data_IF_658151137567
#
_entry.id   IF_658151137567
#
_cell.length_a   1.000
_cell.length_b   1.000
_cell.length_c   1.000
_cell.angle_alpha   90.00
_cell.angle_beta   90.00
_cell.angle_gamma   90.00
#
_symmetry.space_group_name_H-M   'P 1'
#
loop_
_entity.id
_entity.type
_entity.pdbx_description
1 polymer ?
#
# COMPACT_ATOMS: atom_id res chain seq x y z
N UNK A 1 86.07 16.67 18.51
CA UNK A 1 85.52 17.24 17.28
C UNK A 1 85.34 15.83 16.78
N UNK A 2 84.42 15.28 16.03
CA UNK A 2 83.78 13.93 15.57
C UNK A 2 84.78 12.74 16.02
N UNK A 3 83.85 12.11 16.88
CA UNK A 3 83.73 10.57 17.02
C UNK A 3 82.73 9.97 16.64
N UNK A 4 82.79 8.99 14.87
CA UNK A 4 81.41 7.96 15.11
C UNK A 4 82.06 6.93 15.36
N UNK A 5 81.79 6.40 16.25
CA UNK A 5 81.72 4.78 16.20
C UNK A 5 80.95 3.70 15.92
N UNK A 6 81.89 2.88 14.86
CA UNK A 6 81.77 1.51 15.03
C UNK A 6 80.24 0.51 15.32
N UNK A 7 79.54 -0.07 14.34
CA UNK A 7 79.22 -1.76 14.04
C UNK A 7 78.27 -2.17 15.00
N UNK A 8 77.48 -3.23 14.52
CA UNK A 8 77.62 -4.19 13.36
C UNK A 8 76.42 -4.72 12.32
N UNK A 9 77.15 -5.77 11.57
CA UNK A 9 75.78 -6.87 11.05
C UNK A 9 75.43 -7.30 12.04
N UNK A 10 73.88 -7.47 11.52
CA UNK A 10 72.67 -8.74 12.07
C UNK A 10 72.50 -9.44 10.76
N UNK A 11 72.55 -10.76 10.97
CA UNK A 11 72.66 -11.62 9.57
C UNK A 11 71.14 -12.29 9.90
N UNK A 12 70.14 -12.33 9.12
CA UNK A 12 68.77 -12.74 9.10
C UNK A 12 68.67 -14.38 9.02
N UNK A 13 68.28 -15.07 9.73
CA UNK A 13 68.19 -16.65 9.53
C UNK A 13 67.45 -16.66 8.42
N UNK A 14 67.83 -18.18 7.76
CA UNK A 14 66.69 -18.35 6.62
C UNK A 14 65.24 -19.28 7.06
N UNK A 15 65.46 -19.60 8.63
CA UNK A 15 64.60 -20.65 9.25
C UNK A 15 62.87 -20.19 9.17
N UNK A 16 62.73 -19.37 9.21
CA UNK A 16 61.43 -18.29 8.91
C UNK A 16 60.64 -18.09 7.81
N UNK A 17 60.37 -19.89 7.22
CA UNK A 17 59.65 -20.35 5.89
C UNK A 17 58.55 -20.24 6.82
N UNK A 18 57.00 -19.04 6.22
CA UNK A 18 56.19 -18.81 6.72
C UNK A 18 54.70 -20.18 6.57
N UNK A 19 54.58 -20.95 7.89
CA UNK A 19 53.44 -21.90 7.39
C UNK A 19 52.46 -21.79 6.69
N UNK A 20 51.50 -21.83 5.96
CA UNK A 20 50.41 -21.65 5.50
C UNK A 20 49.55 -22.37 6.03
N UNK A 21 48.47 -21.24 6.75
CA UNK A 21 47.52 -21.58 7.58
C UNK A 21 46.58 -22.65 7.14
N UNK A 22 46.70 -23.80 8.64
CA UNK A 22 45.96 -25.19 8.09
C UNK A 22 44.22 -24.33 7.70
N UNK A 23 43.80 -25.45 6.94
CA UNK A 23 42.67 -25.28 5.98
C UNK A 23 41.40 -25.69 7.64
N UNK A 24 41.14 -24.94 8.06
CA UNK A 24 39.92 -25.17 9.34
C UNK A 24 38.57 -25.00 8.68
N UNK A 25 38.24 -26.14 7.83
CA UNK A 25 37.04 -26.23 7.43
C UNK A 25 36.25 -26.24 8.72
N UNK A 26 35.35 -25.36 9.06
CA UNK A 26 34.21 -24.74 10.43
C UNK A 26 33.19 -25.56 9.29
N UNK A 27 32.42 -26.76 9.43
CA UNK A 27 31.26 -27.31 9.73
C UNK A 27 30.01 -26.43 9.82
N UNK A 28 29.21 -25.93 8.99
CA UNK A 28 27.86 -26.44 9.19
C UNK A 28 27.03 -26.20 10.19
N UNK A 29 25.93 -25.40 10.12
CA UNK A 29 24.49 -25.17 10.70
C UNK A 29 24.14 -23.91 11.53
N UNK A 30 25.27 -22.95 11.40
CA UNK A 30 24.94 -21.66 12.40
C UNK A 30 24.04 -20.47 11.26
N UNK A 31 24.06 -20.72 9.92
CA UNK A 31 23.49 -19.87 9.35
C UNK A 31 22.07 -19.76 8.61
N UNK A 32 21.23 -20.84 9.06
CA UNK A 32 19.84 -20.76 9.33
C UNK A 32 19.34 -20.75 10.03
N UNK A 33 19.47 -20.55 11.29
CA UNK A 33 18.53 -19.86 12.15
C UNK A 33 18.04 -18.43 12.53
N UNK A 34 18.90 -17.36 11.92
CA UNK A 34 18.67 -15.96 12.10
C UNK A 34 17.74 -15.65 10.84
N UNK A 35 17.24 -16.62 10.00
CA UNK A 35 16.44 -16.07 9.25
C UNK A 35 14.93 -16.51 9.49
N UNK A 36 14.60 -16.86 10.28
CA UNK A 36 13.38 -17.29 10.86
C UNK A 36 12.96 -16.03 11.79
N UNK A 37 13.01 -15.01 12.19
CA UNK A 37 12.98 -14.04 13.20
C UNK A 37 11.94 -12.55 12.63
N UNK A 38 11.84 -12.95 11.00
CA UNK A 38 11.24 -12.13 10.75
C UNK A 38 9.40 -12.45 10.50
N UNK A 39 9.08 -13.03 10.51
CA UNK A 39 7.62 -13.19 11.09
C UNK A 39 7.27 -12.35 12.14
N UNK A 40 7.62 -10.99 12.37
CA UNK A 40 6.67 -10.45 12.96
C UNK A 40 5.21 -10.79 13.29
N UNK A 41 4.61 -10.92 14.13
CA UNK A 41 3.40 -11.38 14.46
C UNK A 41 2.51 -9.87 13.89
N UNK A 42 1.81 -10.18 13.47
CA UNK A 42 0.89 -8.95 12.97
C UNK A 42 -0.16 -9.67 13.58
N UNK A 43 0.13 -8.99 14.85
CA UNK A 43 -0.73 -8.56 15.75
C UNK A 43 -2.28 -8.59 15.63
N UNK A 44 -3.40 -9.53 15.59
CA UNK A 44 -4.52 -9.19 15.34
C UNK A 44 -4.86 -8.61 16.01
N UNK A 45 -5.42 -7.36 14.61
CA UNK A 45 -6.15 -5.87 14.49
C UNK A 45 -7.43 -6.78 15.67
N UNK A 46 -8.07 -6.03 16.30
CA UNK A 46 -9.08 -6.23 17.05
C UNK A 46 -10.02 -6.49 15.57
N UNK A 47 -10.16 -7.64 15.22
CA UNK A 47 -11.56 -7.66 14.73
C UNK A 47 -12.72 -6.38 15.39
N UNK A 48 -13.12 -5.66 14.77
CA UNK A 48 -13.73 -4.24 14.70
C UNK A 48 -15.82 -5.63 15.33
N UNK A 49 -15.70 -6.24 16.43
CA UNK A 49 -16.79 -6.82 17.06
C UNK A 49 -17.78 -5.68 16.46
N UNK A 50 -17.90 -5.10 16.22
CA UNK A 50 -19.23 -3.82 15.98
C UNK A 50 -19.76 -4.58 15.09
N UNK A 51 -21.50 -4.35 15.36
CA UNK A 51 -21.98 -5.20 14.84
C UNK A 51 -22.02 -4.52 12.81
N UNK A 52 -22.21 -5.37 11.88
CA UNK A 52 -22.83 -4.59 10.51
C UNK A 52 -23.41 -3.96 10.45
N UNK A 53 -23.17 -2.55 10.26
CA UNK A 53 -23.72 -1.85 9.73
C UNK A 53 -23.40 -0.87 8.25
N UNK A 54 -24.84 -0.15 7.89
CA UNK A 54 -24.69 0.67 6.60
C UNK A 54 -23.53 1.61 6.42
N UNK A 55 -22.55 1.28 5.25
CA UNK A 55 -21.97 2.20 4.92
C UNK A 55 -22.82 3.40 4.01
N UNK A 56 -22.60 5.05 4.89
CA UNK A 56 -23.27 5.76 4.27
C UNK A 56 -22.23 6.63 3.67
N UNK A 57 -22.67 7.31 1.97
CA UNK A 57 -22.35 8.62 1.82
C UNK A 57 -22.05 9.74 2.16
N UNK A 58 -21.77 11.17 2.18
CA UNK A 58 -21.47 12.04 2.42
C UNK A 58 -23.26 12.68 2.61
N UNK A 59 -24.17 12.27 1.71
CA UNK A 59 -25.70 12.42 1.39
C UNK A 59 -26.86 12.08 2.68
N UNK A 60 -25.92 11.40 3.35
CA UNK A 60 -26.05 10.66 4.29
C UNK A 60 -27.50 9.19 3.73
N UNK A 61 -27.12 8.69 2.53
CA UNK A 61 -27.70 7.90 1.77
C UNK A 61 -26.72 6.34 1.61
N UNK A 62 -27.19 5.36 1.83
CA UNK A 62 -26.78 3.64 1.99
C UNK A 62 -25.58 3.77 0.58
N UNK A 63 -24.46 3.27 1.15
CA UNK A 63 -23.44 2.65 -0.39
C UNK A 63 -24.49 1.65 -0.88
N UNK A 64 -24.08 1.51 -2.56
CA UNK A 64 -25.16 0.63 -2.75
C UNK A 64 -24.20 -0.09 -3.68
N UNK A 65 -24.19 -1.71 -3.69
CA UNK A 65 -23.40 -2.27 -5.26
C UNK A 65 -23.41 -1.97 -6.34
N UNK A 66 -22.28 -1.86 -6.94
CA UNK A 66 -21.87 -1.64 -8.43
C UNK A 66 -22.25 -0.14 -8.56
N UNK A 67 -22.74 0.56 -7.66
CA UNK A 67 -22.82 1.84 -7.95
C UNK A 67 -21.65 2.87 -7.54
N UNK A 68 -21.50 3.84 -8.23
CA UNK A 68 -19.84 5.05 -8.62
C UNK A 68 -20.27 6.23 -7.02
N UNK A 69 -18.77 5.96 -6.60
CA UNK A 69 -18.56 6.55 -5.63
C UNK A 69 -17.21 7.48 -5.77
N UNK A 70 -16.93 8.63 -5.58
CA UNK A 70 -15.72 9.04 -4.93
C UNK A 70 -15.18 8.83 -3.57
N UNK A 71 -14.11 8.56 -3.77
CA UNK A 71 -13.36 8.62 -2.11
C UNK A 71 -12.77 9.75 -1.83
N UNK A 72 -12.68 10.03 -1.01
CA UNK A 72 -12.08 11.75 -0.59
C UNK A 72 -11.24 11.30 1.32
N UNK A 73 -10.05 12.14 1.15
CA UNK A 73 -10.26 12.40 2.41
C UNK A 73 -11.27 12.67 3.11
N UNK A 74 -11.08 12.28 4.94
CA UNK A 74 -12.33 12.83 5.40
C UNK A 74 -11.44 14.24 6.28
N UNK A 75 -11.51 15.25 5.76
CA UNK A 75 -10.63 16.33 6.54
C UNK A 75 -11.84 17.59 6.39
N UNK A 76 -11.66 18.63 6.98
CA UNK A 76 -12.64 19.88 6.48
C UNK A 76 -11.63 20.52 5.72
N UNK A 77 -10.38 20.31 4.93
CA UNK A 77 -9.82 20.98 4.04
C UNK A 77 -10.17 21.30 2.98
N UNK A 78 -10.38 22.11 2.32
CA UNK A 78 -11.71 22.20 0.98
C UNK A 78 -10.33 21.81 -0.50
N UNK A 79 -8.75 22.17 0.33
CA UNK A 79 -8.01 21.71 -1.24
C UNK A 79 -7.78 20.47 -0.64
N UNK A 80 -8.34 19.61 -1.05
CA UNK A 80 -7.84 18.17 -0.78
C UNK A 80 -8.99 17.38 -2.41
N UNK A 81 -8.39 16.66 -2.59
CA UNK A 81 -8.53 16.00 -4.25
C UNK A 81 -8.69 14.33 -3.85
N UNK A 82 -9.43 13.51 -4.99
CA UNK A 82 -9.49 12.02 -4.26
C UNK A 82 -8.61 10.95 -4.94
N UNK A 83 -8.88 10.22 -5.36
CA UNK A 83 -8.38 8.75 -5.77
C UNK A 83 -7.85 8.61 -7.13
N UNK A 84 -6.79 8.42 -7.88
CA UNK A 84 -6.29 8.62 -9.83
C UNK A 84 -4.96 7.65 -9.60
N UNK A 85 -5.23 7.17 -10.82
CA UNK A 85 -4.00 6.43 -11.64
C UNK A 85 -2.67 7.06 -11.63
N UNK A 86 -1.61 6.50 -11.35
CA UNK A 86 -0.51 7.72 -12.04
C UNK A 86 0.95 6.06 -12.09
N UNK A 87 1.49 6.87 -13.05
CA UNK A 87 2.98 5.96 -13.40
C UNK A 87 3.76 6.06 -11.95
N UNK A 88 4.71 5.33 -11.96
CA UNK A 88 5.56 5.16 -10.69
C UNK A 88 6.73 4.88 -11.20
N UNK A 89 8.05 5.37 -11.13
CA UNK A 89 9.32 5.11 -11.33
C UNK A 89 9.35 4.91 -12.86
N UNK A 90 10.29 3.69 -13.58
CA UNK A 90 9.95 3.32 -14.90
C UNK A 90 8.34 2.64 -15.57
N UNK A 91 7.80 2.39 -14.78
CA UNK A 91 6.50 2.08 -15.39
C UNK A 91 5.93 2.43 -16.44
N UNK A 92 5.57 2.11 -17.37
CA UNK A 92 5.39 2.67 -18.83
C UNK A 92 3.26 2.56 -18.88
N UNK A 93 3.18 2.15 -17.79
CA UNK A 93 1.38 1.86 -17.56
C UNK A 93 1.23 2.56 -16.23
N UNK A 94 0.16 3.31 -15.96
CA UNK A 94 -0.32 4.14 -14.90
C UNK A 94 -1.77 2.73 -13.89
N UNK A 95 -0.71 2.40 -13.44
CA UNK A 95 -1.21 1.28 -12.42
C UNK A 95 -1.43 1.70 -10.93
N UNK A 96 -0.70 2.55 -10.50
CA UNK A 96 -0.30 2.76 -8.95
C UNK A 96 -1.74 3.96 -8.80
N UNK A 97 -2.43 3.17 -7.21
CA UNK A 97 -3.30 4.15 -6.82
C UNK A 97 -3.28 5.07 -5.84
N UNK A 98 -3.48 6.62 -6.07
CA UNK A 98 -2.82 7.63 -5.52
C UNK A 98 -3.82 8.29 -4.69
N UNK A 99 -3.57 9.14 -3.98
CA UNK A 99 -4.85 10.05 -3.44
C UNK A 99 -3.38 11.99 -4.11
N UNK A 100 -4.56 12.48 -4.91
CA UNK A 100 -3.66 13.26 -5.78
C UNK A 100 -4.80 15.07 -4.91
N UNK A 101 -4.37 16.06 -4.21
CA UNK A 101 -4.93 16.88 -3.74
C UNK A 101 -5.61 18.12 -4.70
N UNK A 102 -5.36 18.07 -5.84
CA UNK A 102 -5.43 18.81 -7.13
C UNK A 102 -6.85 18.29 -7.53
N UNK A 103 -7.27 16.95 -7.79
CA UNK A 103 -8.22 16.71 -8.62
C UNK A 103 -9.07 16.03 -7.65
N UNK A 104 -10.70 16.01 -8.89
CA UNK A 104 -11.70 15.24 -8.42
C UNK A 104 -11.47 13.38 -8.50
N UNK A 105 -10.47 12.87 -8.91
CA UNK A 105 -10.01 11.87 -8.84
C UNK A 105 -11.09 11.21 -10.01
N UNK A 106 -10.65 9.92 -9.70
CA UNK A 106 -11.65 8.41 -11.19
C UNK A 106 -12.41 8.16 -9.89
N UNK A 107 -13.89 7.82 -10.01
CA UNK A 107 -14.97 7.17 -9.12
C UNK A 107 -14.68 5.39 -9.06
N UNK A 108 -14.85 5.09 -7.58
CA UNK A 108 -15.06 3.49 -7.66
C UNK A 108 -16.43 2.66 -7.59
N UNK A 109 -16.42 1.39 -8.02
CA UNK A 109 -17.19 0.55 -7.72
C UNK A 109 -16.80 -0.66 -6.60
N UNK A 110 -17.90 -0.52 -5.82
CA UNK A 110 -17.74 -2.19 -4.76
C UNK A 110 -18.90 -2.78 -5.19
N UNK A 111 -17.72 -3.71 -4.99
CA UNK A 111 -18.60 -5.52 -5.78
C UNK A 111 -18.21 -6.58 -4.54
N UNK A 112 -19.64 -6.86 -4.29
CA UNK A 112 -20.02 -7.81 -3.41
C UNK A 112 -19.34 -9.42 -3.79
N UNK A 113 -18.58 -10.04 -3.99
CA UNK A 113 -18.18 -11.24 -4.69
C UNK A 113 -19.22 -12.50 -4.83
N UNK A 114 -20.21 -12.43 -4.18
CA UNK A 114 -21.29 -13.33 -3.71
C UNK A 114 -22.62 -12.67 -3.69
N UNK A 115 -22.37 -11.18 -4.09
CA UNK A 115 -24.01 -10.57 -4.51
C UNK A 115 -24.36 -9.82 -5.56
N UNK A 116 -25.30 -9.96 -6.58
CA UNK A 116 -25.56 -8.98 -7.07
C UNK A 116 -26.38 -7.50 -6.96
N UNK A 117 -26.84 -7.21 -5.44
CA UNK A 117 -27.57 -5.97 -4.98
C UNK A 117 -27.47 -5.83 -3.37
N UNK A 118 -27.87 -5.11 -3.25
CA UNK A 118 -27.87 -4.68 -1.53
C UNK A 118 -26.96 -3.63 -1.49
N UNK A 119 -27.17 -2.82 0.05
CA UNK A 119 -26.50 -2.40 0.42
C UNK A 119 -25.17 -2.60 0.72
N UNK A 120 -23.76 -1.71 0.89
CA UNK A 120 -22.94 -2.21 1.39
C UNK A 120 -22.44 -1.95 2.86
N UNK A 121 -22.32 -2.75 3.90
CA UNK A 121 -21.79 -2.91 5.29
C UNK A 121 -20.94 -2.96 5.70
N UNK A 122 -20.07 -2.25 6.52
CA UNK A 122 -19.20 -2.56 7.53
C UNK A 122 -18.64 -4.10 7.97
N UNK A 123 -17.22 -4.33 7.01
CA UNK A 123 -16.86 -5.70 7.67
C UNK A 123 -17.21 -6.74 6.84
N UNK A 124 -17.91 -6.28 5.31
CA UNK A 124 -18.34 -7.00 4.28
C UNK A 124 -17.55 -7.36 2.90
N UNK A 125 -16.71 -8.25 2.96
CA UNK A 125 -15.92 -8.55 1.52
C UNK A 125 -16.25 -8.34 0.38
N UNK A 126 -15.36 -6.81 -0.32
CA UNK A 126 -15.44 -6.14 -1.51
C UNK A 126 -14.21 -6.38 -2.38
N UNK A 127 -14.78 -6.91 -3.99
CA UNK A 127 -13.81 -5.72 -4.59
C UNK A 127 -14.11 -4.66 -4.90
N UNK A 128 -13.16 -3.96 -5.39
CA UNK A 128 -12.86 -2.50 -5.46
C UNK A 128 -12.64 -2.03 -6.54
N UNK A 129 -13.23 -1.37 -7.84
CA UNK A 129 -12.69 -0.98 -9.29
C UNK A 129 -13.18 -0.11 -9.47
N UNK A 130 -11.79 0.99 -10.03
CA UNK A 130 -11.98 2.05 -10.63
C UNK A 130 -12.84 1.94 -11.55
N UNK A 131 -13.85 3.07 -12.31
CA UNK A 131 -14.68 3.18 -13.24
C UNK A 131 -14.00 3.15 -14.96
N UNK A 132 -13.45 3.52 -14.37
CA UNK A 132 -12.31 3.95 -15.63
C UNK A 132 -10.50 3.20 -15.41
N UNK A 133 -9.79 2.90 -16.52
CA UNK A 133 -8.54 2.72 -16.64
C UNK A 133 -7.99 2.47 -17.95
N UNK A 134 -6.56 2.90 -17.57
CA UNK A 134 -5.75 2.93 -18.97
C UNK A 134 -5.69 1.46 -19.93
N UNK A 135 -6.02 2.52 -21.39
CA UNK A 135 -5.46 1.11 -22.22
C UNK A 135 -5.00 -0.58 -22.15
N UNK A 136 -4.23 -0.18 -21.47
CA UNK A 136 -2.61 -0.97 -20.85
C UNK A 136 -2.93 -2.24 -19.78
N UNK A 137 -3.46 -1.37 -18.76
CA UNK A 137 -3.84 -1.79 -17.64
C UNK A 137 -4.85 -3.12 -17.79
N UNK A 138 -4.93 -4.51 -17.74
CA UNK A 138 -5.82 -5.51 -18.06
C UNK A 138 -6.71 -5.55 -17.57
N UNK A 139 -7.17 -4.89 -16.13
CA UNK A 139 -8.63 -4.85 -15.47
C UNK A 139 -8.40 -3.21 -14.60
N UNK A 140 -9.87 -2.65 -14.17
CA UNK A 140 -9.32 -1.50 -13.03
C UNK A 140 -9.51 -2.03 -11.40
N UNK A 141 -9.70 -3.43 -11.20
CA UNK A 141 -10.04 -4.07 -10.14
C UNK A 141 -8.88 -3.75 -9.48
N UNK A 142 -8.94 -3.20 -7.84
CA UNK A 142 -7.59 -3.18 -7.38
C UNK A 142 -7.26 -4.17 -6.84
N UNK A 143 -5.77 -3.80 -6.27
CA UNK A 143 -5.24 -5.52 -5.80
C UNK A 143 -4.05 -4.83 -5.32
N UNK A 144 -3.66 -5.34 -4.42
CA UNK A 144 -2.22 -5.50 -3.71
C UNK A 144 -1.05 -5.75 -4.17
N UNK A 145 -0.05 -4.69 -4.14
CA UNK A 145 1.15 -5.25 -5.38
C UNK A 145 2.43 -4.80 -3.89
N UNK A 146 3.90 -5.78 -4.26
CA UNK A 146 4.95 -5.24 -3.09
C UNK A 146 5.89 -4.15 -4.68
N UNK A 147 6.16 -3.37 -3.97
CA UNK A 147 6.94 -1.92 -4.70
C UNK A 147 8.66 -2.51 -4.41
N UNK A 148 8.84 -2.89 -5.57
CA UNK A 148 10.29 -3.31 -5.49
C UNK A 148 11.47 -2.55 -4.65
N UNK A 149 11.00 -1.13 -4.93
CA UNK A 149 12.01 0.16 -4.74
C UNK A 149 12.04 0.21 -2.87
N UNK A 150 10.52 0.44 -2.75
CA UNK A 150 10.10 1.04 -0.99
C UNK A 150 9.90 -0.68 -0.33
N UNK A 151 9.44 -1.54 -0.47
CA UNK A 151 9.11 -3.02 -0.12
C UNK A 151 7.91 -2.51 1.03
N UNK A 152 6.93 -1.85 0.01
CA UNK A 152 5.59 -1.78 1.02
C UNK A 152 5.11 -2.45 0.34
N UNK A 153 3.78 -2.65 0.46
CA UNK A 153 1.87 -3.17 -0.07
C UNK A 153 1.51 -2.16 -0.53
N UNK A 154 1.41 -1.69 -1.87
CA UNK A 154 0.92 -0.66 -2.58
C UNK A 154 -0.25 -0.91 -3.06
N UNK A 155 -1.41 -0.26 -3.09
CA UNK A 155 -2.82 -0.51 -4.07
C UNK A 155 -2.15 0.09 -5.34
N UNK A 156 -2.76 -1.24 -5.98
CA UNK A 156 -2.54 -0.67 -7.55
C UNK A 156 -4.04 -1.86 -8.64
N UNK A 157 -3.91 -1.09 -10.05
CA UNK A 157 -4.88 -2.09 -10.76
C UNK A 157 -4.09 -2.95 -12.07
N UNK A 158 -4.88 -3.70 -12.70
CA UNK A 158 -4.27 -4.09 -13.16
C UNK A 158 -4.35 -6.06 -13.32
N UNK A 159 -3.46 -6.78 -13.92
CA UNK A 159 -3.33 -8.40 -13.81
C UNK A 159 -1.81 -8.71 -13.78
N UNK A 160 -1.65 -10.06 -14.02
CA UNK A 160 -0.32 -10.55 -13.93
C UNK A 160 0.51 -10.09 -15.24
N UNK A 161 0.51 -9.79 -16.19
CA UNK A 161 1.06 -9.21 -17.34
C UNK A 161 1.35 -7.53 -17.28
N UNK A 162 0.64 -7.03 -16.26
CA UNK A 162 1.58 -5.51 -15.78
C UNK A 162 2.08 -5.73 -14.52
N UNK A 163 2.51 -6.80 -13.74
CA UNK A 163 3.16 -6.73 -12.63
C UNK A 163 4.28 -8.00 -13.12
N UNK A 164 4.70 -7.91 -13.80
CA UNK A 164 6.59 -8.73 -14.42
C UNK A 164 7.54 -8.83 -12.78
N UNK A 165 7.38 -9.85 -12.56
CA UNK A 165 8.59 -10.37 -11.51
C UNK A 165 8.01 -9.54 -10.11
N UNK A 166 6.69 -9.00 -9.93
CA UNK A 166 5.97 -8.13 -8.74
C UNK A 166 5.66 -9.22 -8.23
N UNK A 167 5.35 -9.43 -7.04
CA UNK A 167 4.11 -9.66 -6.42
C UNK A 167 2.87 -9.34 -5.76
N UNK A 168 2.34 -9.92 -6.36
CA UNK A 168 0.44 -9.52 -6.07
C UNK A 168 0.45 -10.26 -5.24
N UNK A 169 -0.65 -9.84 -4.10
CA UNK A 169 -1.14 -10.52 -3.29
C UNK A 169 -2.35 -10.55 -3.58
N UNK A 170 -2.72 -11.43 -2.88
CA UNK A 170 -4.42 -11.73 -2.76
C UNK A 170 -5.15 -11.85 -1.88
N UNK A 171 -6.70 -11.10 -1.93
CA UNK A 171 -7.01 -11.19 -0.68
C UNK A 171 -8.21 -10.32 -0.93
N UNK A 172 -9.19 -10.15 -0.16
CA UNK A 172 -10.39 -8.71 -0.46
C UNK A 172 -10.16 -7.64 0.66
N UNK A 173 -10.76 -6.11 0.00
CA UNK A 173 -11.04 -5.41 0.65
C UNK A 173 -12.56 -5.29 1.58
N UNK A 174 -12.26 -4.47 2.70
CA UNK A 174 -13.42 -4.14 3.51
C UNK A 174 -13.76 -3.02 3.56
N UNK A 175 -14.71 -1.95 4.19
CA UNK A 175 -15.16 -0.77 4.61
C UNK A 175 -15.42 -0.52 6.63
N UNK A 176 -14.69 -0.16 7.10
CA UNK A 176 -14.93 -0.06 8.35
C UNK A 176 -14.64 0.77 8.61
N UNK A 177 -15.83 1.68 9.87
CA UNK A 177 -15.64 2.87 10.81
C UNK A 177 -14.69 2.91 10.93
N UNK A 178 -14.40 4.45 11.13
CA UNK A 178 -12.90 5.13 11.20
C UNK A 178 -13.81 6.44 12.40
N UNK A 179 -13.51 6.77 13.59
CA UNK A 179 -14.15 7.34 14.60
C UNK A 179 -15.75 7.36 14.79
N UNK A 180 -16.35 8.81 14.40
CA UNK A 180 -17.61 9.13 14.38
C UNK A 180 -18.16 9.14 13.39
N UNK A 181 -19.17 9.53 12.82
CA UNK A 181 -20.29 9.85 12.07
C UNK A 181 -20.18 9.25 10.72
N UNK A 182 -19.89 9.43 9.46
CA UNK A 182 -19.83 8.73 8.06
C UNK A 182 -18.51 9.01 7.49
N UNK A 183 -17.40 8.81 8.49
CA UNK A 183 -16.41 8.32 8.81
C UNK A 183 -15.56 7.21 8.86
N UNK A 184 -14.86 6.82 7.92
CA UNK A 184 -14.58 5.16 7.28
C UNK A 184 -13.40 5.43 6.94
N UNK A 185 -12.78 3.84 7.40
CA UNK A 185 -11.40 3.64 6.37
C UNK A 185 -11.43 2.17 5.62
N UNK A 186 -10.61 2.07 4.63
CA UNK A 186 -10.71 0.80 3.82
C UNK A 186 -9.89 -0.62 4.56
N UNK A 187 -9.71 -1.21 4.42
CA UNK A 187 -9.19 -2.37 4.86
C UNK A 187 -8.76 -3.88 3.94
N UNK A 188 -7.88 -4.26 4.17
CA UNK A 188 -7.54 -5.86 3.07
C UNK A 188 -7.36 -6.86 4.11
N UNK A 189 -7.65 -8.02 3.89
CA UNK A 189 -7.83 -9.18 4.39
C UNK A 189 -6.97 -10.05 3.47
N UNK A 190 -5.79 -10.55 3.95
CA UNK A 190 -4.70 -11.91 2.64
C UNK A 190 -5.62 -13.20 2.73
N UNK A 191 -6.05 -13.27 1.44
CA UNK A 191 -6.09 -15.07 1.33
C UNK A 191 -5.79 -16.19 1.33
N UNK A 192 -4.20 -15.69 1.91
CA UNK A 192 -3.29 -16.96 2.36
C UNK A 192 -3.45 -16.81 4.35
N UNK A 193 -3.48 -15.88 4.62
CA UNK A 193 -3.49 -16.21 6.28
C UNK A 193 -4.79 -15.54 6.80
N UNK A 194 -5.60 -15.02 6.59
CA UNK A 194 -6.80 -14.34 7.24
C UNK A 194 -6.30 -13.23 8.06
N UNK A 195 -5.09 -12.47 7.85
CA UNK A 195 -4.58 -11.61 8.33
C UNK A 195 -5.56 -9.98 7.68
N UNK A 196 -5.87 -9.28 8.28
CA UNK A 196 -6.15 -7.75 8.03
C UNK A 196 -5.05 -6.59 8.49
N UNK A 197 -5.31 -5.68 7.63
CA UNK A 197 -4.49 -4.57 7.92
C UNK A 197 -5.33 -3.49 7.26
N UNK A 198 -4.99 -1.88 7.49
CA UNK A 198 -5.86 -0.67 6.88
C UNK A 198 -4.76 -0.36 5.30
N UNK A 199 -5.97 0.46 4.56
CA UNK A 199 -4.90 1.58 4.01
C UNK A 199 -4.77 2.30 4.56
N UNK A 200 -3.17 2.65 4.77
CA UNK A 200 -2.86 4.68 4.97
C UNK A 200 -2.15 4.85 3.57
N UNK A 201 -1.81 6.35 3.69
CA UNK A 201 -1.07 7.24 2.87
C UNK A 201 0.27 7.28 2.84
N UNK A 202 1.01 7.34 1.86
CA UNK A 202 2.26 7.60 2.07
C UNK A 202 2.95 8.15 0.87
N UNK A 203 3.31 9.40 1.21
CA UNK A 203 4.22 10.55 0.67
C UNK A 203 5.63 9.84 -0.07
N UNK A 204 5.92 9.87 -1.30
CA UNK A 204 7.63 9.39 -1.62
C UNK A 204 8.38 10.46 -2.35
N UNK A 205 7.91 11.30 -3.06
CA UNK A 205 8.12 12.28 -3.43
C UNK A 205 6.79 13.40 -4.29
N UNK A 206 7.20 14.47 -4.64
CA UNK A 206 6.23 15.54 -5.07
C UNK A 206 6.24 15.31 -6.58
N UNK A 207 7.17 14.52 -7.59
CA UNK A 207 6.96 13.92 -8.68
C UNK A 207 6.08 13.16 -9.24
N UNK A 208 5.57 11.83 -7.87
CA UNK A 208 4.21 11.08 -7.89
C UNK A 208 2.55 11.78 -8.03
N UNK A 209 3.27 13.15 -7.43
CA UNK A 209 1.89 13.96 -7.63
C UNK A 209 0.81 13.73 -6.67
N UNK A 210 1.25 12.88 -5.78
CA UNK A 210 0.03 12.40 -4.76
C UNK A 210 0.86 11.20 -3.79
N UNK A 211 -0.23 10.90 -2.53
CA UNK A 211 0.47 10.11 -1.75
C UNK A 211 -0.25 8.48 -2.04
N UNK A 212 0.52 7.56 -2.34
CA UNK A 212 0.58 6.28 -2.81
C UNK A 212 -0.81 5.50 -1.21
N UNK A 213 -1.79 4.63 -1.89
CA UNK A 213 -2.57 3.88 -0.48
C UNK A 213 -1.33 2.69 -0.35
N UNK A 214 -1.42 2.32 0.68
CA UNK A 214 -0.27 1.54 1.10
C UNK A 214 -1.19 0.55 2.67
N UNK A 215 -0.46 -0.34 2.43
CA UNK A 215 -1.00 -1.32 3.83
C UNK A 215 -0.13 -1.14 5.02
N UNK A 216 -1.18 -0.96 6.27
CA UNK A 216 -0.90 -0.19 7.57
C UNK A 216 -1.58 -0.66 8.55
N UNK A 217 -0.78 -0.78 9.91
CA UNK A 217 -1.65 -1.21 10.98
C UNK A 217 -1.84 -0.04 12.09
N UNK A 218 -1.35 0.97 12.15
CA UNK A 218 -1.43 2.11 12.77
C UNK A 218 -2.16 3.59 12.17
N UNK A 219 -1.64 3.65 10.98
CA UNK A 219 -2.01 5.02 10.33
C UNK A 219 -3.06 4.77 8.99
N UNK A 220 -4.08 4.67 9.43
CA UNK A 220 -5.25 4.50 8.45
C UNK A 220 -5.60 5.33 7.91
N UNK A 221 -5.99 5.82 6.63
CA UNK A 221 -6.48 6.53 5.97
C UNK A 221 -7.67 6.68 6.04
N UNK A 222 -7.92 7.85 6.84
CA UNK A 222 -9.79 8.80 7.26
C UNK A 222 -10.16 8.57 5.94
N UNK A 223 -11.53 8.43 5.35
CA UNK A 223 -11.94 8.54 4.15
C UNK A 223 -13.77 8.68 4.27
N UNK A 224 -14.40 9.67 3.64
CA UNK A 224 -15.49 9.86 2.87
C UNK A 224 -16.08 9.46 1.68
N UNK A 225 -17.23 9.19 1.32
CA UNK A 225 -17.76 8.94 0.09
C UNK A 225 -18.35 9.51 -0.36
N UNK A 226 -18.44 10.01 -1.83
CA UNK A 226 -19.22 11.12 -2.54
C UNK A 226 -20.58 10.41 -3.51
N UNK A 227 -21.02 10.29 -3.65
CA UNK A 227 -22.06 9.78 -4.91
C UNK A 227 -21.44 10.49 -6.16
N UNK A 228 -20.80 9.59 -7.35
CA UNK A 228 -20.48 10.16 -8.55
C UNK A 228 -21.65 11.17 -9.26
N UNK A 229 -23.04 10.69 -9.20
CA UNK A 229 -23.92 11.14 -10.04
C UNK A 229 -24.39 12.07 -9.09
N UNK A 230 -24.23 12.60 -8.00
CA UNK A 230 -24.42 14.26 -6.89
C UNK A 230 -23.44 14.90 -7.64
N UNK A 231 -22.31 14.62 -8.13
CA UNK A 231 -21.19 15.61 -8.67
C UNK A 231 -21.88 16.56 -10.02
N UNK A 232 -22.01 14.99 -10.85
CA UNK A 232 -22.83 15.48 -12.24
C UNK A 232 -23.76 16.42 -12.41
N UNK A 233 -24.46 15.53 -11.46
CA UNK A 233 -25.84 17.34 -11.25
C UNK A 233 -25.83 18.59 -10.50
N UNK A 234 -24.37 18.88 -10.21
CA UNK A 234 -23.93 20.14 -9.90
C UNK A 234 -23.20 21.00 -10.51
N UNK A 235 -22.75 19.73 -11.68
CA UNK A 235 -21.74 20.74 -12.62
C UNK A 235 -22.74 21.12 -13.63
N UNK A 236 -24.19 20.91 -13.53
CA UNK A 236 -24.81 21.31 -14.18
C UNK A 236 -25.96 22.43 -13.91
N UNK A 237 -25.32 23.20 -12.83
CA UNK A 237 -25.84 24.08 -11.82
C UNK A 237 -25.10 24.66 -10.37
N UNK A 238 -23.87 25.20 -10.49
CA UNK A 238 -23.81 25.92 -9.38
C UNK A 238 -23.20 25.31 -8.57
N UNK A 239 -21.64 25.53 -8.27
CA UNK A 239 -20.53 24.54 -7.64
C UNK A 239 -20.47 25.16 -6.12
N UNK A 240 -21.37 24.17 -5.64
CA UNK A 240 -21.29 23.85 -3.95
C UNK A 240 -20.30 23.29 -3.15
N UNK A 241 -19.70 23.71 -2.24
CA UNK A 241 -18.39 23.04 -1.39
C UNK A 241 -18.64 21.81 -1.13
N UNK A 242 -18.39 21.08 -1.87
CA UNK A 242 -18.32 19.68 -1.02
C UNK A 242 -17.26 19.88 0.00
N UNK A 243 -17.69 20.03 1.28
CA UNK A 243 -17.11 19.95 2.62
C UNK A 243 -17.47 21.11 3.82
#
# INVERSE_FOLDING_TARGET
MEAWSSLPLYITDPSKVMKAPKHITMNSLFSLTLSFLLFTFITNIPSNNAAPSQVIDTNGKPLIHGNQYFIFPATHNPSTGGLTLNEISDSECPLTVLQNNAILGIPVKFTIPESTTGNILTGTDLDIEFTEKPNCAASSKWLLFVDNTTQLNCVGIGGPGNYHGVETIGGKFLIAKHGSGGVYRIGFCLDSTGDCGYLGRKEFGSEEGGARLVLTVTDAYSVVFVDAASVISVAGGEIINML
#
